data_IF_545685872615
#
_entry.id   IF_545685872615
#
_cell.length_a   1.000
_cell.length_b   1.000
_cell.length_c   1.000
_cell.angle_alpha   90.00
_cell.angle_beta   90.00
_cell.angle_gamma   90.00
#
_symmetry.space_group_name_H-M   'P 1'
#
loop_
_entity.id
_entity.type
_entity.pdbx_description
1 polymer ?
#
# COMPACT_ATOMS: atom_id res chain seq x y z
N UNK A 1 -38.90 1.95 -2.91
CA UNK A 1 -38.54 2.20 -1.14
C UNK A 1 -36.85 2.40 -1.40
N UNK A 2 -36.72 4.29 -0.69
CA UNK A 2 -35.80 4.51 -0.66
C UNK A 2 -35.08 4.63 1.14
N UNK A 3 -34.19 4.13 0.49
CA UNK A 3 -33.28 3.76 2.04
C UNK A 3 -33.00 5.35 2.55
N UNK A 4 -33.96 6.11 2.93
CA UNK A 4 -33.05 6.91 3.40
C UNK A 4 -31.78 6.61 4.69
N UNK A 5 -30.86 7.27 4.00
CA UNK A 5 -29.38 7.63 4.63
C UNK A 5 -29.20 8.10 5.32
N UNK A 6 -29.64 7.86 6.82
CA UNK A 6 -29.39 8.30 8.43
C UNK A 6 -28.07 9.31 7.85
N UNK A 7 -28.00 10.71 8.05
CA UNK A 7 -26.72 11.41 7.56
C UNK A 7 -26.04 11.24 8.86
N UNK A 8 -26.08 10.89 9.97
CA UNK A 8 -25.38 10.52 11.19
C UNK A 8 -24.91 8.90 10.65
N UNK A 9 -25.01 8.04 10.21
CA UNK A 9 -24.47 6.66 9.72
C UNK A 9 -23.86 6.93 8.73
N UNK A 10 -23.86 8.12 7.50
CA UNK A 10 -23.38 7.88 6.20
C UNK A 10 -22.27 8.52 7.17
N UNK A 11 -22.01 9.62 7.98
CA UNK A 11 -20.98 10.32 8.60
C UNK A 11 -20.12 9.44 9.17
N UNK A 12 -20.50 8.49 9.92
CA UNK A 12 -19.84 7.77 10.77
C UNK A 12 -18.91 6.73 9.96
N UNK A 13 -19.23 6.16 8.83
CA UNK A 13 -18.96 5.17 7.85
C UNK A 13 -17.96 5.83 7.12
N UNK A 14 -18.22 7.05 6.75
CA UNK A 14 -16.72 7.40 6.02
C UNK A 14 -15.98 7.83 6.99
N UNK A 15 -15.80 8.36 8.29
CA UNK A 15 -15.06 8.38 8.73
C UNK A 15 -14.12 7.55 9.23
N UNK A 16 -14.92 6.44 10.15
CA UNK A 16 -14.37 4.73 10.02
C UNK A 16 -13.52 4.58 8.51
N UNK A 17 -14.07 4.89 7.33
CA UNK A 17 -13.18 4.60 6.38
C UNK A 17 -11.64 5.05 6.02
N UNK A 18 -12.03 6.33 5.92
CA UNK A 18 -11.08 7.43 6.63
C UNK A 18 -9.39 6.78 7.38
N UNK A 19 -10.07 6.73 9.22
CA UNK A 19 -9.03 5.93 9.82
C UNK A 19 -8.76 4.38 9.62
N UNK A 20 -9.58 3.54 8.70
CA UNK A 20 -9.06 2.15 8.46
C UNK A 20 -8.01 2.75 7.28
N UNK A 21 -8.12 3.55 6.32
CA UNK A 21 -7.21 3.83 5.51
C UNK A 21 -5.72 4.41 5.67
N UNK A 22 -6.14 5.39 7.09
CA UNK A 22 -4.62 5.94 7.40
C UNK A 22 -4.13 5.08 8.14
N UNK A 23 -4.58 4.23 9.16
CA UNK A 23 -3.79 3.04 9.68
C UNK A 23 -3.31 2.04 8.91
N UNK A 24 -4.00 1.63 7.71
CA UNK A 24 -3.63 0.76 6.75
C UNK A 24 -2.09 0.98 5.90
N UNK A 25 -2.04 2.94 5.82
CA UNK A 25 -0.96 3.28 5.09
C UNK A 25 0.05 3.46 5.74
N UNK A 26 -0.18 3.30 7.10
CA UNK A 26 0.99 3.28 8.45
C UNK A 26 1.39 1.61 8.06
N UNK A 27 0.89 1.09 8.71
CA UNK A 27 1.17 -0.18 8.40
C UNK A 27 2.03 -0.77 7.29
N UNK A 28 1.40 -0.47 5.85
CA UNK A 28 1.99 -0.77 4.71
C UNK A 28 3.69 0.03 5.04
N UNK A 29 3.26 1.39 5.12
CA UNK A 29 5.08 2.02 4.93
C UNK A 29 5.64 1.16 6.42
N UNK A 30 5.14 1.32 7.20
CA UNK A 30 6.56 -0.10 8.06
C UNK A 30 6.86 -1.27 7.56
N UNK A 31 5.49 -1.91 7.05
CA UNK A 31 6.50 -3.29 6.25
C UNK A 31 7.03 -2.88 4.82
N UNK A 32 7.11 -1.82 3.99
CA UNK A 32 8.33 -1.09 3.47
C UNK A 32 9.55 -1.06 3.94
N UNK A 33 9.29 -0.23 4.88
CA UNK A 33 10.38 -0.08 5.68
C UNK A 33 11.38 -0.91 6.50
N UNK A 34 10.81 -2.17 6.67
CA UNK A 34 11.26 -3.72 7.13
C UNK A 34 11.50 -4.15 5.81
N UNK A 35 10.87 -4.49 4.66
CA UNK A 35 11.49 -4.83 3.25
C UNK A 35 12.82 -4.18 2.63
N UNK A 36 12.61 -2.72 2.72
CA UNK A 36 13.92 -1.98 2.77
C UNK A 36 15.18 -2.49 3.62
N UNK A 37 15.05 -2.83 4.77
CA UNK A 37 16.36 -2.87 5.18
C UNK A 37 16.78 -4.39 5.14
N UNK A 38 15.53 -5.26 4.92
CA UNK A 38 16.18 -6.63 4.41
C UNK A 38 16.51 -6.87 3.15
N UNK A 39 15.69 -5.62 2.06
CA UNK A 39 16.20 -5.84 0.74
C UNK A 39 18.09 -5.19 0.74
N UNK A 40 18.58 -4.82 1.83
CA UNK A 40 19.82 -4.27 1.88
C UNK A 40 20.11 -2.67 1.23
N UNK A 41 19.14 -1.49 1.21
CA UNK A 41 18.87 -0.38 0.98
C UNK A 41 19.71 0.23 1.94
N UNK A 42 20.12 1.29 1.70
CA UNK A 42 21.91 1.72 2.62
C UNK A 42 21.15 2.83 3.72
N UNK A 43 20.11 3.62 3.44
CA UNK A 43 19.36 4.62 4.35
C UNK A 43 17.89 4.41 4.32
N UNK A 44 17.21 3.40 4.43
CA UNK A 44 15.87 3.41 4.86
C UNK A 44 15.15 3.96 6.38
N UNK A 45 14.70 5.48 6.14
CA UNK A 45 13.99 5.58 6.78
C UNK A 45 12.27 5.69 6.84
N UNK A 46 11.86 5.15 8.34
CA UNK A 46 10.35 5.40 8.19
C UNK A 46 9.77 6.42 7.33
N UNK A 47 9.89 7.70 7.35
CA UNK A 47 9.63 8.69 6.57
C UNK A 47 9.64 8.86 4.89
N UNK A 48 10.85 7.72 4.59
CA UNK A 48 10.83 7.44 3.58
C UNK A 48 10.21 6.35 2.78
N UNK A 49 9.51 5.56 3.47
CA UNK A 49 8.97 4.35 3.00
C UNK A 49 7.27 5.11 2.87
N UNK A 50 6.99 6.54 4.38
CA UNK A 50 5.90 6.75 4.09
C UNK A 50 5.47 7.38 3.00
N UNK A 51 6.64 8.30 2.62
CA UNK A 51 6.24 9.22 1.43
C UNK A 51 6.28 8.00 -0.08
N UNK A 52 7.47 7.15 0.13
CA UNK A 52 7.23 6.11 -0.98
C UNK A 52 5.95 5.59 -0.91
N UNK A 53 5.10 5.08 0.02
CA UNK A 53 3.59 4.28 0.02
C UNK A 53 2.38 5.40 -0.77
N UNK A 54 2.79 6.57 -0.37
CA UNK A 54 1.51 7.46 -0.58
C UNK A 54 2.21 8.41 -2.30
N UNK A 55 3.48 8.22 -2.44
CA UNK A 55 3.50 8.41 -3.98
C UNK A 55 3.28 7.38 -4.77
N UNK A 56 3.92 5.80 -4.46
CA UNK A 56 3.78 4.55 -5.12
C UNK A 56 2.17 4.14 -5.20
N UNK A 57 1.21 4.61 -3.98
CA UNK A 57 -0.21 4.44 -4.40
C UNK A 57 -0.72 5.24 -5.31
N UNK A 58 -0.22 6.47 -5.04
CA UNK A 58 -1.02 7.45 -6.18
C UNK A 58 -0.98 7.31 -7.51
N UNK A 59 0.57 6.86 -7.74
CA UNK A 59 1.02 6.75 -9.33
C UNK A 59 0.35 5.62 -9.75
N UNK A 60 0.65 4.39 -8.73
CA UNK A 60 -0.46 3.42 -9.53
C UNK A 60 -1.48 3.06 -9.68
N UNK A 61 -2.72 4.00 -9.04
CA UNK A 61 -3.72 4.28 -9.18
C UNK A 61 -4.16 5.05 -10.72
N UNK A 62 -3.20 6.53 -10.70
CA UNK A 62 -2.99 7.02 -11.88
C UNK A 62 -3.19 6.65 -13.29
N UNK A 63 -1.46 5.62 -12.73
CA UNK A 63 -1.45 5.09 -14.18
C UNK A 63 -2.26 3.29 -14.51
N UNK A 64 -2.64 3.25 -13.61
CA UNK A 64 -3.57 1.85 -14.02
C UNK A 64 -5.21 2.52 -14.18
N UNK A 65 -5.79 3.51 -14.33
CA UNK A 65 -6.46 4.94 -14.49
C UNK A 65 -6.80 5.03 -15.82
N UNK A 66 -5.40 5.61 -16.26
CA UNK A 66 -4.68 5.83 -17.38
C UNK A 66 -4.79 5.26 -18.46
N UNK A 67 -4.29 4.19 -18.40
CA UNK A 67 -3.96 2.72 -18.91
C UNK A 67 -5.28 1.70 -19.22
N UNK A 68 -6.39 2.35 -18.07
CA UNK A 68 -7.40 1.27 -18.54
C UNK A 68 -8.05 0.27 -19.55
N UNK A 69 -7.92 0.96 -20.73
CA UNK A 69 -8.19 0.76 -22.01
C UNK A 69 -7.12 -0.49 -22.24
N UNK A 70 -6.20 -1.19 -21.71
CA UNK A 70 -5.24 -2.37 -21.85
C UNK A 70 -5.53 -3.25 -20.76
N UNK A 71 -6.22 -3.71 -21.23
CA UNK A 71 -6.82 -4.85 -19.25
C UNK A 71 -5.01 -5.88 -19.27
N UNK A 72 -4.87 -6.25 -18.14
CA UNK A 72 -3.72 -6.80 -17.17
C UNK A 72 -2.29 -6.15 -17.75
N UNK A 73 -1.86 -5.73 -19.17
CA UNK A 73 -1.12 -4.57 -18.94
C UNK A 73 -1.22 -3.59 -18.12
N UNK A 74 -1.84 -2.73 -18.08
CA UNK A 74 -2.42 -1.53 -16.87
C UNK A 74 -1.97 -1.89 -15.82
N UNK A 75 -2.18 -2.77 -15.03
CA UNK A 75 -1.55 -3.10 -13.71
C UNK A 75 -0.26 -3.65 -13.63
N UNK A 76 0.48 -4.13 -14.84
CA UNK A 76 2.22 -4.28 -14.60
C UNK A 76 2.88 -2.63 -14.94
N UNK A 77 1.87 -2.38 -15.65
CA UNK A 77 2.55 -0.35 -15.99
C UNK A 77 2.66 0.00 -14.57
N UNK A 78 1.29 -0.08 -13.51
CA UNK A 78 1.44 0.47 -12.57
C UNK A 78 1.98 0.43 -11.70
N UNK A 79 2.50 -1.16 -11.51
CA UNK A 79 3.38 -1.39 -10.69
C UNK A 79 4.66 -1.23 -10.94
N UNK A 80 5.44 -1.38 -12.20
CA UNK A 80 6.56 -0.82 -12.66
C UNK A 80 6.76 0.67 -12.16
N UNK A 81 5.60 1.94 -12.19
CA UNK A 81 5.41 3.31 -11.73
C UNK A 81 6.11 2.92 -10.09
N UNK A 82 5.30 2.24 -9.74
CA UNK A 82 5.13 2.03 -8.22
C UNK A 82 6.21 2.11 -7.44
N UNK A 83 6.98 0.65 -8.06
CA UNK A 83 8.71 0.66 -7.87
C UNK A 83 9.34 1.42 -8.49
N UNK A 84 8.96 2.20 -9.88
CA UNK A 84 10.15 3.61 -9.68
C UNK A 84 10.31 4.65 -8.71
N UNK A 85 8.87 4.87 -7.82
CA UNK A 85 8.63 5.72 -7.02
C UNK A 85 9.75 4.97 -5.62
N UNK A 86 9.53 3.86 -5.47
CA UNK A 86 10.34 3.58 -3.98
C UNK A 86 11.84 3.83 -4.84
N UNK A 87 12.01 3.31 -5.83
CA UNK A 87 13.25 3.66 -6.29
C UNK A 87 13.51 5.23 -6.47
N UNK A 88 13.25 5.92 -6.74
CA UNK A 88 13.17 7.32 -6.16
C UNK A 88 13.39 7.84 -5.08
N UNK A 89 12.79 7.35 -4.11
CA UNK A 89 12.84 7.97 -2.98
C UNK A 89 13.37 7.15 -2.02
N UNK A 90 14.18 6.14 -2.03
CA UNK A 90 15.08 5.22 -1.62
C UNK A 90 16.63 5.56 -1.80
N UNK A 91 16.28 5.84 -3.23
CA UNK A 91 17.70 6.38 -4.04
C UNK A 91 18.35 5.13 -4.07
N UNK A 92 17.91 4.37 -4.51
CA UNK A 92 18.28 2.61 -4.87
C UNK A 92 18.33 2.30 -6.26
N UNK A 93 18.88 0.45 -6.64
CA UNK A 93 18.72 0.34 -7.61
C UNK A 93 17.42 -0.62 -7.87
N UNK A 94 16.94 -0.74 -9.24
CA UNK A 94 15.90 -1.61 -9.36
C UNK A 94 15.62 -2.82 -8.85
N UNK A 95 16.69 -3.75 -8.47
CA UNK A 95 16.39 -4.99 -8.35
C UNK A 95 16.27 -4.97 -6.81
N UNK A 96 16.89 -3.91 -5.83
CA UNK A 96 16.45 -3.74 -4.10
C UNK A 96 15.11 -3.26 -4.09
N UNK A 97 14.27 -2.18 -4.89
CA UNK A 97 13.47 -1.47 -4.84
C UNK A 97 12.49 -2.91 -5.26
N UNK A 98 12.36 -3.78 -6.39
CA UNK A 98 11.59 -4.53 -6.42
C UNK A 98 11.74 -5.94 -5.35
N UNK A 99 13.17 -6.00 -4.65
CA UNK A 99 13.32 -7.11 -3.18
C UNK A 99 12.36 -6.15 -2.01
N UNK A 100 12.67 -5.09 -2.05
CA UNK A 100 11.67 -4.13 -0.64
C UNK A 100 10.38 -4.70 -0.92
N UNK A 101 10.02 -4.19 -2.25
CA UNK A 101 8.12 -4.17 -2.52
C UNK A 101 8.22 -5.58 -2.74
N UNK A 102 8.40 -7.12 -2.94
CA UNK A 102 8.40 -8.59 -2.54
C UNK A 102 8.27 -8.55 -1.05
N UNK A 103 9.37 -8.34 -0.46
CA UNK A 103 9.54 -8.43 1.06
C UNK A 103 8.26 -7.49 2.01
N UNK A 104 7.83 -6.38 1.72
CA UNK A 104 6.66 -5.81 2.23
C UNK A 104 5.59 -6.45 1.82
N UNK A 105 5.04 -7.07 0.34
CA UNK A 105 4.10 -7.23 -0.12
C UNK A 105 4.09 -8.85 0.86
N UNK A 106 4.74 -10.10 1.10
CA UNK A 106 4.87 -11.10 1.66
C UNK A 106 5.21 -11.01 3.06
N UNK A 107 5.89 -9.83 3.90
CA UNK A 107 5.16 -9.58 5.29
C UNK A 107 3.38 -8.90 5.60
N UNK A 108 2.99 -8.20 4.72
CA UNK A 108 1.83 -8.06 4.42
C UNK A 108 1.19 -9.08 4.38
N UNK A 109 0.85 -9.91 3.70
CA UNK A 109 0.23 -11.29 3.68
C UNK A 109 0.26 -12.22 4.98
N UNK A 110 1.53 -11.70 5.46
CA UNK A 110 1.56 -12.62 6.79
C UNK A 110 0.46 -11.91 7.98
N UNK A 111 1.08 -10.62 7.60
CA UNK A 111 0.38 -9.57 9.04
C UNK A 111 -1.42 -10.15 8.58
N UNK A 112 -1.89 -10.08 7.41
CA UNK A 112 -3.13 -9.80 7.05
C UNK A 112 -3.67 -11.84 7.25
N UNK A 113 -2.79 -12.62 7.22
CA UNK A 113 -3.09 -13.91 7.61
C UNK A 113 -3.47 -14.28 9.05
N UNK A 114 -2.60 -13.92 10.13
CA UNK A 114 -2.40 -13.13 11.60
C UNK A 114 -3.53 -13.06 11.90
N UNK A 115 -4.00 -11.54 11.17
CA UNK A 115 -4.98 -10.92 11.43
C UNK A 115 -6.27 -11.51 11.63
N UNK A 116 -6.54 -12.20 10.36
CA UNK A 116 -7.45 -13.08 9.67
C UNK A 116 -8.09 -14.11 10.71
N UNK A 117 -7.08 -14.97 11.33
CA UNK A 117 -6.96 -15.93 12.24
C UNK A 117 -7.23 -15.59 13.77
N UNK A 118 -6.80 -14.30 14.00
CA UNK A 118 -7.17 -13.63 15.57
C UNK A 118 -8.58 -13.01 15.14
N UNK A 119 -9.16 -12.34 13.96
CA UNK A 119 -10.81 -12.14 14.17
C UNK A 119 -11.87 -13.22 14.27
N UNK A 120 -11.37 -14.30 13.36
CA UNK A 120 -11.89 -15.87 13.58
C UNK A 120 -11.87 -16.21 15.08
N UNK A 121 -10.95 -16.19 15.88
CA UNK A 121 -10.55 -16.37 17.20
C UNK A 121 -11.70 -15.64 18.56
N UNK A 122 -11.74 -14.39 18.16
CA UNK A 122 -12.48 -13.74 19.00
C UNK A 122 -13.81 -13.56 18.85
N UNK A 123 -14.26 -13.80 17.88
CA UNK A 123 -15.82 -14.31 17.32
C UNK A 123 -16.05 -15.64 17.66
#
# INVERSE_FOLDING_TARGET
MHGLAIPGLVGLSISLAFGVLFISLLISAYFLFIGAKLAGIRDPTLGKAFVAMIGGGVVFVVIAAVFFFLPGINVLLALLAALWVVKVVFNTGWLRALLAGILAWVVSAVVFFLLKVLVVAVL
#
